data_IF_450991431769
#
_entry.id   IF_450991431769
#
_cell.length_a   1.000
_cell.length_b   1.000
_cell.length_c   1.000
_cell.angle_alpha   90.00
_cell.angle_beta   90.00
_cell.angle_gamma   90.00
#
_symmetry.space_group_name_H-M   'P 1'
#
loop_
_entity.id
_entity.type
_entity.pdbx_description
1 polymer ?
#
# COMPACT_ATOMS: atom_id res chain seq x y z
N UNK A 1 -15.67 -1.39 -3.11
CA UNK A 1 -15.05 -0.96 -1.84
C UNK A 1 -15.42 -1.10 -0.76
N UNK A 2 -14.75 -2.04 0.44
CA UNK A 2 -15.99 -2.36 1.58
C UNK A 2 -14.96 -1.38 2.83
N UNK A 3 -16.44 -0.93 3.40
CA UNK A 3 -15.61 -0.09 4.48
C UNK A 3 -15.20 -0.60 5.33
N UNK A 4 -15.04 -1.96 5.76
CA UNK A 4 -14.70 -2.26 6.95
C UNK A 4 -12.77 -2.68 6.63
N UNK A 5 -12.15 -2.75 5.62
CA UNK A 5 -11.28 -2.80 4.93
C UNK A 5 -10.80 -1.12 4.38
N UNK A 6 -11.23 -0.45 4.22
CA UNK A 6 -10.90 1.36 4.28
C UNK A 6 -10.42 1.29 6.23
N UNK A 7 -11.28 0.96 7.18
CA UNK A 7 -11.21 0.85 8.64
C UNK A 7 -9.89 0.34 8.84
N UNK A 8 -9.43 -0.63 8.55
CA UNK A 8 -8.22 -1.82 8.75
C UNK A 8 -7.38 -0.93 8.45
N UNK A 9 -7.10 -0.66 7.25
CA UNK A 9 -6.10 -0.52 6.51
C UNK A 9 -5.13 1.36 7.49
N UNK A 10 -6.56 2.15 7.07
CA UNK A 10 -6.92 3.69 8.22
C UNK A 10 -6.55 3.47 9.49
N UNK A 11 -6.51 2.37 10.34
CA UNK A 11 -5.60 1.70 11.79
C UNK A 11 -4.04 1.79 11.47
N UNK A 12 -3.87 0.95 10.33
CA UNK A 12 -2.30 0.91 10.32
C UNK A 12 -1.88 2.33 10.01
N UNK A 13 -2.69 3.26 9.50
CA UNK A 13 -1.98 4.84 9.26
C UNK A 13 -2.27 5.71 10.78
N UNK A 14 -2.90 5.50 11.57
CA UNK A 14 -3.31 5.91 12.29
C UNK A 14 -2.05 5.17 13.23
N UNK A 15 -1.80 4.53 13.86
CA UNK A 15 -0.86 3.67 14.25
C UNK A 15 0.87 4.13 13.82
N UNK A 16 0.64 4.85 12.73
CA UNK A 16 1.93 5.25 12.13
C UNK A 16 2.18 6.78 12.24
N UNK A 17 0.97 7.37 13.14
CA UNK A 17 0.94 8.65 13.28
C UNK A 17 -0.12 10.12 12.52
N UNK A 18 -0.66 9.45 11.63
CA UNK A 18 -1.58 10.10 10.81
C UNK A 18 -3.20 10.28 11.50
N UNK A 19 -3.30 11.36 11.66
CA UNK A 19 -4.66 11.96 11.69
C UNK A 19 -5.81 11.10 10.94
N UNK A 20 -6.82 10.88 12.11
CA UNK A 20 -8.35 9.98 11.30
C UNK A 20 -8.73 10.23 10.00
N UNK A 21 -9.00 11.29 9.84
CA UNK A 21 -9.11 12.12 8.32
C UNK A 21 -8.34 11.79 7.15
N UNK A 22 -6.57 11.92 7.75
CA UNK A 22 -5.57 11.59 6.38
C UNK A 22 -5.61 10.02 6.83
N UNK A 23 -5.95 9.42 7.66
CA UNK A 23 -5.48 7.99 7.44
C UNK A 23 -6.53 7.30 7.03
N UNK A 24 -7.84 7.46 6.62
CA UNK A 24 -9.25 6.96 5.64
C UNK A 24 -9.12 7.88 4.32
N UNK A 25 -8.00 8.61 4.51
CA UNK A 25 -8.13 9.48 3.03
C UNK A 25 -6.42 8.69 2.16
N UNK A 26 -5.23 7.86 2.98
CA UNK A 26 -4.63 7.86 2.74
C UNK A 26 -4.43 5.77 2.46
N UNK A 27 -5.84 5.51 3.35
CA UNK A 27 -6.59 4.09 3.29
C UNK A 27 -7.19 3.73 1.80
N UNK A 28 -8.29 4.31 1.60
CA UNK A 28 -8.64 4.97 -0.10
C UNK A 28 -8.10 5.20 -1.03
N UNK A 29 -6.94 5.61 -1.32
CA UNK A 29 -6.20 5.84 -1.78
C UNK A 29 -4.88 4.92 -2.39
N UNK A 30 -4.62 4.13 -1.21
CA UNK A 30 -4.21 2.48 -1.29
C UNK A 30 -4.58 1.83 -1.89
N UNK A 31 -5.57 1.55 -2.01
CA UNK A 31 -6.72 0.89 -1.78
C UNK A 31 -7.10 1.12 -3.56
N UNK A 32 -7.29 2.39 -3.95
CA UNK A 32 -7.97 2.54 -5.31
C UNK A 32 -6.44 2.06 -5.72
N UNK A 33 -5.11 2.45 -5.73
CA UNK A 33 -3.53 2.13 -6.47
C UNK A 33 -3.65 0.50 -6.47
N UNK A 34 -3.94 -0.27 -5.35
CA UNK A 34 -3.69 -1.45 -5.53
C UNK A 34 -4.67 -2.06 -6.99
N UNK A 35 -6.00 -1.50 -6.83
CA UNK A 35 -7.23 -2.05 -7.57
C UNK A 35 -6.67 -1.94 -9.41
N UNK A 36 -5.91 -0.75 -9.72
CA UNK A 36 -5.00 0.09 -10.69
C UNK A 36 -3.75 -1.03 -11.09
N UNK A 37 -2.74 -1.60 -10.17
CA UNK A 37 -1.69 -1.90 -10.71
C UNK A 37 -2.23 -3.04 -10.55
N UNK A 38 -2.87 -4.01 -9.93
CA UNK A 38 -3.67 -5.26 -10.32
C UNK A 38 -3.71 -5.58 -11.43
N UNK A 39 -4.66 -4.35 -12.35
CA UNK A 39 -5.07 -4.40 -13.74
C UNK A 39 -4.04 -4.20 -14.92
N UNK A 40 -3.23 -3.68 -14.07
CA UNK A 40 -1.91 -3.07 -14.87
C UNK A 40 -1.03 -4.08 -14.84
N UNK A 41 -0.83 -4.82 -13.84
CA UNK A 41 0.38 -5.87 -14.20
C UNK A 41 -0.30 -7.38 -14.28
N UNK A 42 -1.48 -7.61 -14.51
CA UNK A 42 -2.37 -9.08 -14.11
C UNK A 42 -1.77 -9.77 -12.71
N UNK A 43 -1.88 -8.91 -11.97
CA UNK A 43 -1.18 -9.53 -10.69
C UNK A 43 -2.52 -9.64 -9.67
N UNK A 44 -2.58 -10.14 -8.32
CA UNK A 44 -3.34 -10.01 -7.56
C UNK A 44 -3.16 -8.61 -6.69
N UNK A 45 -4.71 -8.26 -6.27
CA UNK A 45 -4.81 -7.10 -5.64
C UNK A 45 -4.29 -7.40 -4.30
N UNK A 46 -4.57 -8.24 -3.69
CA UNK A 46 -3.61 -8.27 -2.40
C UNK A 46 -2.59 -8.32 -2.48
N UNK A 47 -1.18 -8.52 -3.04
CA UNK A 47 0.21 -8.54 -3.38
C UNK A 47 0.31 -7.23 -3.68
N UNK A 48 -0.06 -6.28 -4.41
CA UNK A 48 -0.18 -4.90 -4.70
C UNK A 48 -0.36 -4.21 -3.38
N UNK A 49 -1.31 -4.74 -3.01
CA UNK A 49 -1.92 -3.68 -1.34
C UNK A 49 -0.85 -3.89 -0.61
N UNK A 50 -0.50 -5.03 -0.19
CA UNK A 50 0.75 -5.36 0.67
C UNK A 50 2.12 -4.56 0.10
N UNK A 51 2.32 -5.06 -1.18
CA UNK A 51 3.72 -3.82 -1.62
C UNK A 51 3.75 -2.90 -1.50
N UNK A 52 2.43 -1.60 -1.45
CA UNK A 52 2.26 -0.35 -0.67
C UNK A 52 2.14 -0.07 0.11
N UNK A 53 1.13 -1.09 1.33
CA UNK A 53 1.54 -0.63 2.69
C UNK A 53 3.07 -0.92 3.03
N UNK A 54 3.51 -2.06 2.69
CA UNK A 54 4.86 -2.15 2.67
C UNK A 54 6.06 -0.72 2.55
N UNK A 55 5.40 -0.67 1.40
CA UNK A 55 6.57 0.57 0.57
C UNK A 55 6.22 2.61 1.99
N UNK A 56 4.75 2.38 2.08
CA UNK A 56 4.28 3.43 3.57
C UNK A 56 4.65 2.92 4.93
N UNK A 57 5.12 1.82 5.20
CA UNK A 57 5.70 1.46 6.67
C UNK A 57 6.60 2.04 6.46
N UNK A 58 7.53 1.71 5.23
CA UNK A 58 9.33 1.98 5.40
C UNK A 58 9.18 3.47 5.33
N UNK A 59 8.70 3.92 4.47
CA UNK A 59 8.85 5.68 3.74
C UNK A 59 8.36 6.23 5.61
N UNK A 60 7.62 5.98 6.21
CA UNK A 60 7.15 6.73 7.68
C UNK A 60 8.26 6.24 8.88
N UNK A 61 8.91 4.83 8.61
CA UNK A 61 10.22 5.16 9.40
C UNK A 61 11.81 5.62 8.97
N UNK A 62 11.52 6.84 7.97
CA UNK A 62 12.44 6.95 6.79
C UNK A 62 13.51 6.35 6.53
N UNK A 63 12.96 4.88 6.16
CA UNK A 63 13.85 3.74 5.31
C UNK A 63 12.89 3.82 3.97
N UNK A 64 14.02 3.63 3.17
CA UNK A 64 13.68 3.05 2.04
C UNK A 64 13.58 1.41 1.98
N UNK A 65 12.20 1.51 1.17
CA UNK A 65 11.85 -0.11 1.19
C UNK A 65 13.28 -0.91 0.62
N UNK A 66 13.49 -2.05 1.05
CA UNK A 66 14.73 -2.64 0.11
C UNK A 66 13.89 -3.03 -1.05
N UNK A 67 14.98 -2.82 -2.17
CA UNK A 67 14.47 -2.84 -3.35
C UNK A 67 14.55 -4.59 -3.56
N UNK A 68 13.23 -5.07 -3.64
CA UNK A 68 13.50 -6.25 -4.40
C UNK A 68 14.00 -6.47 -5.72
N UNK A 69 15.33 -6.79 -5.19
CA UNK A 69 16.14 -7.19 -6.49
C UNK A 69 15.15 -8.63 -7.05
N UNK A 70 13.71 -8.46 -8.16
CA UNK A 70 13.39 -9.09 -8.59
C UNK A 70 13.36 -8.85 -10.25
N UNK A 71 14.80 -9.52 -10.65
CA UNK A 71 14.24 -9.41 -12.42
C UNK A 71 14.63 -8.76 -13.21
N UNK A 72 15.36 -7.65 -13.56
CA UNK A 72 15.37 -7.07 -14.96
C UNK A 72 16.27 -8.82 -15.27
N UNK A 73 15.59 -10.07 -15.43
CA UNK A 73 16.02 -10.73 -16.72
C UNK A 73 15.98 -10.05 -18.08
N UNK A 74 17.02 -9.26 -18.13
CA UNK A 74 17.02 -9.34 -19.71
C UNK A 74 17.28 -10.70 -21.30
N UNK A 75 16.23 -10.29 -21.37
CA UNK A 75 16.65 -11.27 -22.80
C UNK A 75 15.57 -10.37 -24.41
#
# INVERSE_FOLDING_TARGET
>A
MNPEEIDQIAGIFQNLGAKEKQATTMATQLIKRADQLAKKRNSSRVSELQTLLTTAIYGAQGNLKPSKKEDSEQK
#
